data_IF_405533823431
#
_entry.id   IF_405533823431
#
_cell.length_a   1.000
_cell.length_b   1.000
_cell.length_c   1.000
_cell.angle_alpha   90.00
_cell.angle_beta   90.00
_cell.angle_gamma   90.00
#
_symmetry.space_group_name_H-M   'P 1'
#
loop_
_entity.id
_entity.type
_entity.pdbx_description
1 polymer ?
#
# COMPACT_ATOMS: atom_id res chain seq x y z
N UNK A 1 8.59 -23.72 -10.97
CA UNK A 1 8.00 -22.70 -10.41
C UNK A 1 8.43 -21.48 -9.41
N UNK A 2 8.20 -20.54 -9.83
CA UNK A 2 9.10 -19.65 -8.99
C UNK A 2 8.57 -19.28 -7.28
N UNK A 3 9.63 -19.91 -6.80
CA UNK A 3 9.48 -19.84 -5.26
C UNK A 3 8.47 -18.37 -4.54
N UNK A 4 7.54 -18.19 -3.96
CA UNK A 4 6.99 -17.42 -3.20
C UNK A 4 8.28 -16.02 -2.77
N UNK A 5 9.12 -16.64 -2.98
CA UNK A 5 10.49 -15.61 -2.33
C UNK A 5 11.18 -14.18 -3.22
N UNK A 6 10.54 -14.48 -4.88
CA UNK A 6 10.89 -13.71 -5.66
C UNK A 6 10.18 -12.36 -5.89
N UNK A 7 8.91 -12.28 -4.84
CA UNK A 7 8.37 -11.41 -4.64
C UNK A 7 8.26 -10.56 -3.34
N UNK A 8 9.22 -9.62 -3.91
CA UNK A 8 9.54 -8.23 -2.61
C UNK A 8 8.31 -7.43 -2.53
N UNK A 9 7.69 -7.79 -1.58
CA UNK A 9 6.14 -6.66 -1.22
C UNK A 9 7.38 -5.56 -0.19
N UNK A 10 6.70 -4.46 -0.61
CA UNK A 10 6.75 -3.05 0.25
C UNK A 10 5.95 -3.41 2.09
N UNK A 11 6.75 -3.87 2.36
CA UNK A 11 6.44 -3.34 3.84
C UNK A 11 5.43 -2.54 4.39
N UNK A 12 4.25 -2.76 4.23
CA UNK A 12 2.42 -2.00 4.40
C UNK A 12 2.51 -1.34 5.64
N UNK A 13 2.03 -0.43 5.88
CA UNK A 13 2.04 0.93 7.17
C UNK A 13 0.53 -0.08 7.60
N UNK A 14 0.84 0.18 9.32
CA UNK A 14 -0.49 -0.71 10.28
C UNK A 14 -0.60 0.69 11.14
N UNK A 15 -1.92 0.82 11.71
CA UNK A 15 -2.56 1.50 12.50
C UNK A 15 -1.82 1.76 13.83
N UNK A 16 -1.05 0.80 14.18
CA UNK A 16 0.08 1.05 15.58
C UNK A 16 1.33 1.64 14.67
N UNK A 17 2.01 1.49 14.03
CA UNK A 17 3.09 2.14 13.51
C UNK A 17 2.43 4.17 12.54
N UNK A 18 1.18 3.73 12.17
CA UNK A 18 0.90 5.11 12.13
C UNK A 18 0.58 5.78 13.81
N UNK A 19 -0.13 5.18 14.05
CA UNK A 19 0.13 5.91 15.94
C UNK A 19 1.23 6.22 16.16
N UNK A 20 2.22 5.87 15.92
CA UNK A 20 3.59 5.93 16.72
C UNK A 20 3.93 6.91 16.19
N UNK A 21 3.79 7.24 14.79
CA UNK A 21 4.66 8.11 13.52
C UNK A 21 3.76 9.50 14.75
N UNK A 22 2.74 9.48 14.55
CA UNK A 22 1.94 10.65 14.92
C UNK A 22 2.19 11.34 16.51
N UNK A 23 2.36 10.13 17.39
CA UNK A 23 2.84 10.73 18.54
C UNK A 23 4.33 11.34 18.70
N UNK A 24 5.46 10.85 18.15
CA UNK A 24 6.16 10.67 17.83
C UNK A 24 6.78 12.07 17.18
N UNK A 25 6.59 12.15 16.33
CA UNK A 25 6.45 13.48 15.02
C UNK A 25 5.92 14.71 15.97
N UNK A 26 4.73 14.83 16.68
CA UNK A 26 3.95 15.88 17.99
C UNK A 26 4.95 15.87 19.08
N UNK A 27 5.43 15.25 19.24
CA UNK A 27 6.61 15.61 20.35
C UNK A 27 8.29 15.80 19.73
N UNK A 28 7.86 16.06 18.42
CA UNK A 28 9.21 16.85 17.94
C UNK A 28 10.40 15.97 17.50
N UNK A 29 9.71 14.81 17.86
CA UNK A 29 11.31 14.01 17.26
C UNK A 29 11.49 13.82 16.08
N UNK A 30 12.97 13.77 16.13
CA UNK A 30 13.42 13.81 14.71
C UNK A 30 13.76 12.85 13.47
N UNK A 31 13.00 12.66 12.61
CA UNK A 31 12.85 11.54 11.73
C UNK A 31 13.87 10.18 11.88
N UNK A 32 15.06 10.49 12.19
CA UNK A 32 15.89 9.19 11.87
C UNK A 32 15.73 8.39 12.91
N UNK A 33 15.45 8.74 14.43
CA UNK A 33 15.18 8.20 15.76
C UNK A 33 13.39 7.78 15.33
N UNK A 34 12.57 8.08 14.70
CA UNK A 34 11.67 7.77 14.61
C UNK A 34 11.35 6.28 13.35
N UNK A 35 12.59 6.27 12.70
CA UNK A 35 12.94 5.26 11.61
C UNK A 35 13.33 4.48 12.28
N UNK A 36 14.08 4.47 12.98
CA UNK A 36 15.05 3.34 13.97
C UNK A 36 14.08 2.98 14.71
N UNK A 37 12.89 3.88 15.57
CA UNK A 37 11.99 3.24 16.51
C UNK A 37 10.84 1.67 15.81
N UNK A 38 10.56 2.42 14.52
CA UNK A 38 9.50 1.91 13.86
C UNK A 38 10.25 0.68 12.51
N UNK A 39 11.29 0.54 12.90
CA UNK A 39 12.41 -0.12 12.12
C UNK A 39 12.42 0.48 10.99
N UNK A 40 11.96 1.21 9.87
CA UNK A 40 11.96 1.79 8.56
C UNK A 40 13.04 2.81 8.44
N UNK A 41 13.30 2.81 6.83
CA UNK A 41 14.04 3.81 6.30
C UNK A 41 13.58 5.18 6.34
N UNK A 42 14.00 5.95 7.06
CA UNK A 42 13.89 7.69 7.24
C UNK A 42 13.07 8.59 5.85
N UNK A 43 13.58 7.71 4.70
CA UNK A 43 12.75 8.56 3.41
C UNK A 43 11.47 8.14 3.39
N UNK A 44 11.41 6.20 3.85
CA UNK A 44 9.79 6.08 4.13
C UNK A 44 8.92 6.87 4.75
N UNK A 45 9.57 7.15 6.25
CA UNK A 45 9.15 7.86 7.02
C UNK A 45 8.27 9.49 6.31
N UNK A 46 9.61 10.63 5.74
CA UNK A 46 9.37 11.58 5.49
C UNK A 46 8.62 11.53 4.68
N UNK A 47 8.36 10.56 3.58
CA UNK A 47 7.41 10.28 2.51
C UNK A 47 5.89 10.37 3.26
N UNK A 48 6.11 9.00 4.36
CA UNK A 48 4.32 8.85 4.94
C UNK A 48 4.01 10.08 5.39
N UNK A 49 5.23 11.22 6.01
CA UNK A 49 4.26 12.30 7.24
C UNK A 49 3.97 13.11 5.66
N UNK A 50 4.77 13.16 4.77
CA UNK A 50 3.87 14.31 3.31
C UNK A 50 2.42 13.46 2.63
N UNK A 51 3.14 12.58 2.73
CA UNK A 51 1.24 11.83 1.90
C UNK A 51 0.24 11.85 2.65
N UNK A 52 0.71 11.92 4.36
CA UNK A 52 -0.70 12.26 5.44
C UNK A 52 -0.67 13.36 5.63
N UNK A 53 -0.32 14.61 5.59
CA UNK A 53 0.17 15.88 6.32
C UNK A 53 -1.11 16.02 6.94
N UNK A 54 -2.21 16.96 6.74
CA UNK A 54 -2.34 16.91 8.50
C UNK A 54 -3.26 15.93 8.50
N UNK A 55 -3.97 15.21 8.16
CA UNK A 55 -4.69 13.22 8.32
C UNK A 55 -3.68 12.71 9.30
N UNK A 56 -2.31 13.18 9.41
CA UNK A 56 -1.63 12.42 10.37
C UNK A 56 -1.43 12.29 12.10
N UNK A 57 -2.58 13.13 12.23
CA UNK A 57 -3.12 13.88 13.60
C UNK A 57 -4.68 13.64 13.69
N UNK A 58 -5.32 13.15 12.41
CA UNK A 58 -6.51 12.65 12.60
C UNK A 58 -6.88 11.21 12.97
N UNK A 59 -6.95 10.82 13.49
CA UNK A 59 -7.33 8.91 13.89
C UNK A 59 -8.44 8.55 13.02
N UNK A 60 -9.31 8.82 13.00
CA UNK A 60 -10.76 8.39 12.18
C UNK A 60 -10.13 8.27 10.15
N UNK A 61 -8.77 9.40 9.51
CA UNK A 61 -8.65 9.20 8.45
C UNK A 61 -7.40 8.24 8.11
N UNK A 62 -6.92 7.60 9.46
CA UNK A 62 -5.22 6.82 9.20
C UNK A 62 -5.70 5.51 8.67
N UNK A 63 -7.12 4.78 8.12
CA UNK A 63 -7.50 3.65 7.54
C UNK A 63 -7.26 3.88 6.46
N UNK A 64 -6.84 5.19 5.52
CA UNK A 64 -7.21 5.52 4.22
C UNK A 64 -5.57 5.43 3.56
N UNK A 65 -4.73 5.37 4.90
CA UNK A 65 -3.31 4.79 5.07
C UNK A 65 -2.56 4.07 5.15
N UNK A 66 -3.13 2.99 6.08
CA UNK A 66 -3.48 1.86 6.12
C UNK A 66 -2.58 0.98 4.69
N UNK A 67 -1.01 0.61 4.55
CA UNK A 67 -1.29 -0.64 3.66
C UNK A 67 -0.83 -2.10 4.03
N UNK A 68 -1.46 -3.14 3.37
CA UNK A 68 -1.21 -4.31 4.11
C UNK A 68 -0.31 -4.62 2.85
N UNK A 69 1.06 -5.24 3.42
CA UNK A 69 2.20 -5.60 3.01
C UNK A 69 2.23 -6.83 1.91
N UNK A 70 0.65 -7.32 2.01
CA UNK A 70 0.19 -8.36 1.56
C UNK A 70 0.73 -8.68 -0.06
N UNK A 71 1.02 -10.00 -0.41
CA UNK A 71 1.55 -10.38 -1.74
C UNK A 71 0.08 -10.14 -2.16
N UNK A 72 0.34 -9.61 -4.15
CA UNK A 72 -1.07 -9.74 -4.52
C UNK A 72 -1.02 -11.02 -5.19
N UNK A 73 -2.43 -11.16 -5.20
CA UNK A 73 -2.81 -12.28 -5.66
C UNK A 73 -3.21 -12.27 -7.47
N UNK A 74 -3.13 -13.06 -8.19
CA UNK A 74 -3.66 -13.17 -9.66
C UNK A 74 -4.86 -12.61 -9.41
N UNK A 75 -5.59 -13.57 -8.60
CA UNK A 75 -7.25 -13.44 -8.39
C UNK A 75 -7.37 -12.30 -7.97
N UNK A 76 -6.83 -11.24 -7.15
CA UNK A 76 -7.14 -10.24 -6.97
C UNK A 76 -7.41 -8.96 -7.87
N UNK A 77 -6.11 -9.26 -9.04
CA UNK A 77 -5.51 -8.53 -10.12
C UNK A 77 -7.04 -9.38 -10.98
N UNK A 78 -7.29 -9.79 -10.97
CA UNK A 78 -8.71 -10.14 -11.85
C UNK A 78 -9.93 -9.61 -11.30
N UNK A 79 -10.26 -9.88 -10.65
CA UNK A 79 -11.52 -8.73 -9.67
C UNK A 79 -11.34 -7.37 -10.05
N UNK A 80 -10.06 -6.83 -9.63
CA UNK A 80 -9.65 -5.33 -10.12
C UNK A 80 -9.78 -4.68 -11.08
N UNK A 81 -9.32 -5.74 -12.38
CA UNK A 81 -9.37 -5.64 -13.61
C UNK A 81 -10.48 -5.76 -14.43
N UNK A 82 -11.67 -6.77 -13.86
CA UNK A 82 -13.12 -7.10 -14.54
C UNK A 82 -14.27 -5.75 -13.72
N UNK A 83 -13.51 -5.30 -12.86
CA UNK A 83 -14.47 -3.99 -12.08
C UNK A 83 -14.28 -2.72 -12.95
N UNK A 84 -12.76 -2.58 -13.54
CA UNK A 84 -12.35 -1.44 -14.43
C UNK A 84 -13.08 -1.54 -15.44
N UNK A 85 -13.06 -2.68 -16.32
CA UNK A 85 -13.87 -2.83 -17.32
C UNK A 85 -15.09 -2.98 -17.76
N UNK A 86 -16.22 -3.12 -16.27
CA UNK A 86 -17.28 -2.18 -16.39
C UNK A 86 -17.59 -1.42 -15.96
N UNK A 87 -16.48 -0.21 -16.27
CA UNK A 87 -16.76 1.06 -15.56
C UNK A 87 -16.86 1.38 -14.19
N UNK A 88 -16.26 0.53 -13.44
CA UNK A 88 -16.12 0.75 -11.65
C UNK A 88 -14.68 1.66 -11.98
N UNK A 89 -14.05 1.93 -10.94
CA UNK A 89 -12.90 2.47 -10.06
C UNK A 89 -12.10 1.81 -8.86
N UNK A 90 -11.21 2.75 -8.14
CA UNK A 90 -10.31 1.74 -7.64
C UNK A 90 -11.30 2.17 -6.07
N UNK A 91 -12.28 2.18 -5.55
CA UNK A 91 -13.35 2.39 -4.77
C UNK A 91 -13.92 0.96 -4.36
N UNK A 92 -14.56 1.32 -5.52
CA UNK A 92 -15.45 -0.07 -6.27
C UNK A 92 -14.80 -1.12 -5.69
N UNK A 93 -13.20 -1.25 -6.76
CA UNK A 93 -12.72 -2.58 -6.17
C UNK A 93 -11.93 -3.02 -4.62
N UNK A 94 -11.51 -1.67 -4.11
CA UNK A 94 -11.07 -1.91 -2.78
C UNK A 94 -12.47 -2.60 -1.81
N UNK A 95 -13.83 -2.74 -2.11
CA UNK A 95 -14.66 -3.44 -1.82
C UNK A 95 -14.27 -4.92 -1.56
N UNK A 96 -13.67 -5.32 -2.54
CA UNK A 96 -13.58 -6.81 -3.08
C UNK A 96 -12.10 -7.35 -3.29
N UNK A 97 -11.07 -6.73 -2.71
CA UNK A 97 -9.90 -6.90 -1.96
C UNK A 97 -9.17 -6.64 -0.97
N UNK A 98 -8.49 -7.39 -0.44
CA UNK A 98 -7.70 -6.62 1.07
C UNK A 98 -6.70 -5.26 0.67
N UNK A 99 -7.32 -4.36 -0.34
CA UNK A 99 -6.05 -3.46 -0.98
C UNK A 99 -6.98 -1.90 -0.91
N UNK A 100 -6.13 -1.04 -0.13
CA UNK A 100 -7.46 0.33 -0.03
C UNK A 100 -7.29 0.72 -1.58
N UNK A 101 -8.36 1.52 -1.85
CA UNK A 101 -7.92 2.39 -3.16
C UNK A 101 -6.75 3.11 -3.42
N UNK A 102 -6.14 3.19 -2.75
CA UNK A 102 -4.37 3.92 -3.05
C UNK A 102 -3.52 2.88 -3.82
N UNK A 103 -4.05 1.90 -3.00
CA UNK A 103 -2.94 0.54 -3.21
C UNK A 103 -2.85 -0.02 -4.93
N UNK A 104 -4.18 -0.03 -4.79
CA UNK A 104 -5.18 -0.55 -6.10
C UNK A 104 -4.27 0.08 -7.38
N UNK A 105 -4.58 1.69 -6.88
CA UNK A 105 -4.09 2.98 -7.82
C UNK A 105 -2.75 2.21 -8.53
N UNK A 106 -1.38 2.54 -7.31
CA UNK A 106 -0.08 2.26 -6.97
C UNK A 106 -0.08 0.96 -7.94
N UNK A 107 -0.86 0.07 -7.85
CA UNK A 107 -0.20 -1.47 -8.52
C UNK A 107 -0.84 -1.81 -9.78
N UNK A 108 -1.82 -0.81 -10.32
CA UNK A 108 -2.20 -0.35 -11.68
C UNK A 108 -1.35 0.54 -12.98
N UNK A 109 -1.02 1.34 -11.49
CA UNK A 109 0.31 2.42 -12.39
C UNK A 109 1.48 1.43 -12.18
N UNK A 110 1.60 1.11 -11.46
CA UNK A 110 3.47 0.19 -11.69
C UNK A 110 3.05 -0.68 -12.81
N UNK A 111 2.33 -1.60 -12.90
CA UNK A 111 2.09 -2.65 -14.03
C UNK A 111 1.94 -1.90 -15.38
N UNK A 112 1.02 -0.52 -15.55
CA UNK A 112 0.95 0.27 -16.65
C UNK A 112 0.03 -0.83 -17.56
N UNK A 113 0.68 -1.21 -18.72
CA UNK A 113 0.05 -1.70 -19.37
C UNK A 113 -0.26 -3.75 -19.24
N UNK A 114 0.69 -3.73 -18.57
CA UNK A 114 0.97 -5.35 -18.21
C UNK A 114 -0.18 -5.60 -17.08
N UNK A 115 -1.36 -4.85 -16.73
CA UNK A 115 -2.40 -4.65 -16.01
C UNK A 115 -3.08 -5.73 -16.45
N UNK A 116 -3.26 -5.16 -17.91
CA UNK A 116 -4.29 -5.92 -18.74
C UNK A 116 -4.23 -7.15 -19.15
N UNK A 117 -2.92 -7.63 -19.10
CA UNK A 117 -1.84 -9.07 -20.01
C UNK A 117 -1.65 -9.48 -18.62
N UNK A 118 -2.42 -10.97 -18.67
CA UNK A 118 -2.63 -11.88 -17.62
C UNK A 118 -1.52 -12.64 -17.75
N UNK A 119 -1.01 -12.73 -18.83
CA UNK A 119 0.33 -13.49 -19.31
C UNK A 119 1.99 -13.46 -18.71
N UNK A 120 1.66 -11.61 -17.93
CA UNK A 120 2.66 -11.29 -17.84
C UNK A 120 2.64 -10.82 -16.09
N UNK A 121 1.66 -11.55 -15.37
CA UNK A 121 1.11 -11.18 -13.87
C UNK A 121 2.16 -12.18 -12.97
N UNK A 122 3.12 -13.20 -13.42
CA UNK A 122 3.45 -13.96 -12.77
C UNK A 122 5.32 -12.94 -11.98
N UNK A 123 5.17 -11.65 -12.50
CA UNK A 123 6.04 -10.88 -12.26
C UNK A 123 5.25 -9.97 -11.14
N UNK A 124 4.17 -9.93 -11.05
CA UNK A 124 3.68 -8.80 -10.13
C UNK A 124 2.51 -9.27 -9.29
N UNK A 125 2.15 -10.65 -9.17
CA UNK A 125 1.36 -11.37 -8.37
C UNK A 125 1.91 -12.89 -8.04
N UNK A 126 1.50 -13.13 -6.68
CA UNK A 126 1.12 -14.56 -6.44
C UNK A 126 0.08 -15.54 -7.11
N UNK A 127 0.08 -16.57 -6.98
CA UNK A 127 -1.34 -17.41 -7.22
C UNK A 127 -2.25 -17.69 -6.27
#
# INVERSE_FOLDING_TARGET
MKEENDYKTRRGWTLEEIATLSELKANGTKIVKIAERLNRNASSIAKKIEDMGADLYDEETWKNYVSQGLPWTKEELRIVKEIMKNGGGCKESALRVPHSPNEIYRKISFMGKNFFDESTWDKYAID
#
